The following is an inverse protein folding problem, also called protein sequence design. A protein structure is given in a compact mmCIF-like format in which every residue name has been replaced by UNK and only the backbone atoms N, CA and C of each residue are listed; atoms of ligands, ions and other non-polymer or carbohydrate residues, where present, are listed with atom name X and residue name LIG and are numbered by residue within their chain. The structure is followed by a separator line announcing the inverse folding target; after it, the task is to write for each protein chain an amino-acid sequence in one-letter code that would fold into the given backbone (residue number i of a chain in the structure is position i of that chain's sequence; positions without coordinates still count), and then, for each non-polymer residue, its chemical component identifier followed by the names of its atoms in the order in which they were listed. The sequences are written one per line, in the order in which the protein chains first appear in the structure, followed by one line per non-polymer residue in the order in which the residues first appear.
data_IF_858848818636
#
_entry.id   IF_858848818636
#
_cell.length_a   1.000
_cell.length_b   1.000
_cell.length_c   1.000
_cell.angle_alpha   90.00
_cell.angle_beta   90.00
_cell.angle_gamma   90.00
#
_symmetry.space_group_name_H-M   'P 1'
#
loop_
_entity.id
_entity.type
_entity.pdbx_description
1 polymer ?
#
# COMPACT_ATOMS: atom_id res chain seq x y z
N UNK A 1 7.59 10.10 -6.24
CA UNK A 1 6.40 9.43 -4.95
C UNK A 1 7.22 8.90 -4.44
N UNK A 2 7.26 7.49 -4.79
CA UNK A 2 8.22 6.63 -4.86
C UNK A 2 9.26 6.49 -3.45
N UNK A 3 10.56 7.59 -4.09
CA UNK A 3 11.64 7.65 -3.13
C UNK A 3 11.03 8.35 -1.83
N UNK A 4 10.44 9.23 -2.20
CA UNK A 4 9.99 10.49 -0.84
C UNK A 4 9.08 8.99 -0.03
N UNK A 5 8.05 8.03 -0.13
CA UNK A 5 7.83 6.40 0.44
C UNK A 5 8.70 5.83 1.39
N UNK A 6 9.94 5.82 0.53
CA UNK A 6 11.31 5.19 0.96
C UNK A 6 11.51 5.89 2.45
N UNK A 7 11.61 6.49 2.13
CA UNK A 7 12.78 7.65 3.17
C UNK A 7 11.62 7.86 4.23
N UNK A 8 10.06 8.24 3.96
CA UNK A 8 9.29 8.38 5.26
C UNK A 8 9.09 6.98 6.08
N UNK A 9 9.05 5.57 5.53
CA UNK A 9 9.12 4.25 5.92
C UNK A 9 10.54 4.17 6.87
N UNK A 10 12.01 4.83 6.47
CA UNK A 10 13.22 5.05 6.99
C UNK A 10 13.16 5.42 8.66
N UNK A 11 12.08 6.58 8.33
CA UNK A 11 12.09 7.84 9.35
C UNK A 11 10.82 7.37 10.14
N UNK A 12 10.16 6.49 9.78
CA UNK A 12 8.77 6.25 10.70
C UNK A 12 8.79 4.61 11.72
N UNK A 13 10.10 4.38 11.12
CA UNK A 13 10.54 3.00 11.89
C UNK A 13 11.41 3.58 12.94
N UNK A 14 12.14 4.57 12.11
CA UNK A 14 13.36 4.91 13.75
C UNK A 14 12.53 6.02 14.67
N UNK A 15 11.41 6.66 14.38
CA UNK A 15 10.55 7.45 15.12
C UNK A 15 9.51 6.19 15.93
N UNK A 16 9.01 5.10 15.47
CA UNK A 16 8.42 3.85 15.97
C UNK A 16 6.84 4.76 16.13
N UNK A 17 6.36 5.23 14.88
CA UNK A 17 4.95 5.29 14.67
C UNK A 17 4.41 4.64 13.70
N UNK A 18 3.81 3.52 13.96
CA UNK A 18 2.58 2.84 13.51
C UNK A 18 2.33 3.25 12.31
N UNK A 19 1.08 4.14 12.57
CA UNK A 19 0.78 4.66 11.55
C UNK A 19 1.20 5.13 10.58
N UNK A 20 2.11 6.40 10.53
CA UNK A 20 3.12 6.89 9.59
C UNK A 20 3.56 5.69 8.72
N UNK A 21 4.07 5.10 9.17
CA UNK A 21 4.57 3.63 8.56
C UNK A 21 3.94 3.01 7.70
N UNK A 22 2.55 2.71 7.91
CA UNK A 22 1.21 1.91 7.37
C UNK A 22 1.39 2.75 6.45
N UNK A 23 0.99 4.17 6.39
CA UNK A 23 0.41 5.26 5.23
C UNK A 23 1.71 5.55 4.09
N UNK A 24 2.95 5.45 4.57
CA UNK A 24 4.10 5.27 3.34
C UNK A 24 3.90 4.30 2.79
N UNK A 25 3.42 2.88 3.27
CA UNK A 25 3.57 1.49 2.87
C UNK A 25 2.48 1.90 1.61
N UNK A 26 1.23 2.41 2.14
CA UNK A 26 0.07 2.33 1.57
C UNK A 26 0.70 3.54 0.10
N UNK A 27 0.87 4.48 0.23
CA UNK A 27 1.96 5.40 -0.56
C UNK A 27 2.95 4.85 -1.86
N UNK A 28 3.52 3.79 -1.25
CA UNK A 28 4.95 3.23 -1.98
C UNK A 28 3.52 1.96 -2.89
N UNK A 29 3.07 1.94 -2.42
CA UNK A 29 1.46 0.50 -3.09
C UNK A 29 0.84 1.29 -4.73
N UNK A 30 0.70 2.78 -4.03
CA UNK A 30 0.20 3.66 -5.01
C UNK A 30 1.31 3.85 -6.13
N UNK A 31 2.30 4.10 -6.17
CA UNK A 31 3.49 4.35 -6.69
C UNK A 31 3.79 3.03 -7.40
N UNK A 32 3.87 1.87 -6.94
CA UNK A 32 4.01 0.41 -7.35
C UNK A 32 2.85 0.18 -8.33
N UNK A 33 1.42 0.62 -8.14
CA UNK A 33 0.25 0.68 -9.01
C UNK A 33 0.29 1.31 -10.24
N UNK A 34 1.04 2.33 -10.01
CA UNK A 34 1.18 3.05 -11.54
C UNK A 34 1.92 2.55 -12.58
N UNK A 35 2.84 2.10 -11.80
CA UNK A 35 4.11 1.76 -12.88
C UNK A 35 3.97 -0.41 -13.16
N UNK A 36 2.57 -0.22 -13.01
CA UNK A 36 1.98 -1.54 -13.25
C UNK A 36 2.74 -2.99 -12.55
N UNK A 37 3.84 -2.94 -10.94
CA UNK A 37 3.94 -3.28 -10.50
C UNK A 37 3.08 -4.02 -9.63
N UNK A 38 1.96 -5.16 -10.00
CA UNK A 38 1.37 -5.31 -9.07
C UNK A 38 1.14 -6.38 -8.10
N UNK A 39 2.60 -7.45 -8.20
CA UNK A 39 2.72 -8.48 -6.95
C UNK A 39 3.50 -7.44 -6.53
N UNK A 40 4.69 -6.35 -6.11
CA UNK A 40 4.92 -6.00 -5.08
C UNK A 40 3.94 -5.28 -4.46
N UNK A 41 3.08 -4.45 -5.39
CA UNK A 41 1.72 -3.92 -4.72
C UNK A 41 0.91 -5.19 -3.60
N UNK A 42 0.64 -5.89 -4.11
CA UNK A 42 -0.25 -7.52 -3.34
C UNK A 42 0.27 -7.77 -2.47
N UNK A 43 1.82 -7.82 -2.21
CA UNK A 43 2.76 -8.28 -0.87
C UNK A 43 2.48 -7.52 0.02
N UNK A 44 2.48 -5.83 -0.73
CA UNK A 44 2.51 -4.69 0.40
C UNK A 44 1.50 -4.44 1.28
N UNK A 45 0.29 -4.83 0.52
CA UNK A 45 -0.74 -4.34 0.89
C UNK A 45 -1.50 -5.56 1.84
N UNK A 46 -1.02 -6.59 1.26
CA UNK A 46 -1.32 -8.20 1.98
C UNK A 46 -0.77 -8.06 3.88
N UNK A 47 0.46 -7.20 3.77
CA UNK A 47 1.24 -7.27 5.14
C UNK A 47 0.94 -6.41 5.97
N UNK A 48 0.77 -5.05 5.08
CA UNK A 48 -0.10 -4.11 5.88
C UNK A 48 -1.49 -3.93 6.34
N UNK A 49 -2.08 -5.13 5.90
CA UNK A 49 -3.75 -5.19 6.31
C UNK A 49 -3.32 -6.38 7.35
N UNK A 50 -2.40 -7.47 7.62
CA UNK A 50 -2.20 -7.48 8.76
C UNK A 50 -1.58 -7.14 9.78
N UNK A 51 -0.93 -6.54 9.95
CA UNK A 51 -0.75 -5.24 10.44
C UNK A 51 -1.60 -4.53 10.78
N UNK A 52 -2.67 -3.87 10.38
CA UNK A 52 -4.08 -2.90 10.62
C UNK A 52 -4.85 -3.81 11.72
N UNK A 53 -5.25 -5.28 11.37
CA UNK A 53 -5.34 -6.21 11.90
C UNK A 53 -5.57 -6.75 13.76
N UNK A 54 -4.10 -6.76 13.83
CA UNK A 54 -3.80 -7.03 14.39
C UNK A 54 -3.70 -5.58 16.04
N UNK A 55 -3.99 -4.62 15.91
CA UNK A 55 -4.55 -3.72 17.10
C UNK A 55 -3.91 -2.52 17.07
N UNK A 56 -2.39 -2.88 16.44
CA UNK A 56 -1.66 -1.74 17.33
C UNK A 56 -1.96 -0.27 16.28
N UNK A 57 -2.82 -0.20 14.99
CA UNK A 57 -2.90 0.92 14.22
C UNK A 57 -4.52 0.87 14.44
N UNK A 58 -4.66 2.29 14.73
CA UNK A 58 -6.24 2.79 15.60
C UNK A 58 -7.11 3.55 14.43
N UNK A 59 -6.29 4.19 13.33
CA UNK A 59 -6.77 5.06 11.93
C UNK A 59 -7.70 4.06 11.06
N UNK A 60 -8.77 3.99 11.40
CA UNK A 60 -9.97 3.30 10.58
C UNK A 60 -9.35 3.57 9.03
N UNK A 61 -9.00 5.03 8.97
CA UNK A 61 -9.41 5.40 7.27
C UNK A 61 -8.06 4.36 6.63
N UNK A 62 -6.73 3.93 7.77
CA UNK A 62 -5.76 3.31 6.92
C UNK A 62 -6.40 2.23 6.31
N UNK A 63 -7.55 1.06 7.31
CA UNK A 63 -7.98 0.02 6.49
C UNK A 63 -8.75 0.36 5.44
N UNK A 64 -9.63 1.41 5.33
CA UNK A 64 -10.44 1.95 4.07
C UNK A 64 -9.61 2.02 3.04
N UNK A 65 -8.34 2.77 3.14
CA UNK A 65 -6.99 2.91 2.12
C UNK A 65 -6.63 1.85 1.55
N UNK A 66 -6.41 0.87 2.48
CA UNK A 66 -6.05 -0.57 2.22
C UNK A 66 -6.99 -1.17 1.46
N UNK A 67 -7.92 -1.52 1.72
CA UNK A 67 -9.28 -2.28 0.74
C UNK A 67 -9.43 -1.46 -0.38
N UNK A 68 -9.54 -0.10 -0.73
CA UNK A 68 -9.44 0.79 -1.83
C UNK A 68 -8.45 0.25 -2.99
N UNK A 69 -7.51 0.74 -2.37
CA UNK A 69 -5.95 0.22 -3.23
C UNK A 69 -6.24 -0.77 -3.37
N UNK A 70 -6.22 -2.19 -2.75
CA UNK A 70 -6.67 -3.29 -3.01
C UNK A 70 -7.69 -4.11 -4.51
N UNK A 71 -8.72 -2.78 -4.28
CA UNK A 71 -10.16 -3.00 -5.26
C UNK A 71 -9.17 -2.19 -6.73
N UNK A 72 -8.61 -1.69 -6.48
CA UNK A 72 -8.57 -0.40 -7.74
C UNK A 72 -6.84 -1.51 -8.20
N UNK A 73 -6.05 -2.25 -7.58
CA UNK A 73 -5.81 -2.91 -8.35
C UNK A 73 -6.09 -4.34 -9.03
N UNK A 74 -7.00 -4.93 -8.70
CA UNK A 74 -7.87 -5.53 -9.38
C UNK A 74 -7.81 -5.20 -10.27
N UNK A 75 -9.01 -4.36 -10.38
CA UNK A 75 -9.36 -3.35 -11.40
C UNK A 75 -8.42 -2.91 -12.66
N UNK A 76 -7.34 -2.58 -11.92
CA UNK A 76 -6.02 -2.03 -12.96
C UNK A 76 -5.57 -3.76 -13.75
N UNK A 77 -5.50 -4.74 -13.05
CA UNK A 77 -5.08 -6.18 -14.01
C UNK A 77 -6.41 -6.37 -15.12
N UNK A 78 -7.35 -6.36 -14.27
CA UNK A 78 -8.38 -6.81 -15.27
C UNK A 78 -8.26 -5.62 -16.66
N UNK A 79 -8.24 -4.63 -16.44
CA UNK A 79 -7.78 -3.99 -17.84
C UNK A 79 -7.12 -4.07 -18.31
N UNK A 80 -5.63 -3.46 -17.48
CA UNK A 80 -4.55 -4.46 -18.75
C UNK A 80 -4.56 -5.59 -19.63
N UNK A 81 -5.02 -6.49 -18.97
CA UNK A 81 -5.54 -7.80 -19.58
C UNK A 81 -6.56 -7.50 -20.46
N UNK A 82 -7.20 -7.15 -20.91
CA UNK A 82 -8.12 -6.49 -21.85
C UNK A 82 -7.75 -5.61 -22.82
N UNK A 83 -6.24 -5.01 -22.70
CA UNK A 83 -5.56 -4.52 -23.73
C UNK A 83 -4.41 -5.12 -24.29
N UNK A 84 -4.18 -6.20 -24.28
CA UNK A 84 -3.50 -7.30 -24.43
C UNK A 84 -4.26 -8.08 -25.35
N UNK A 85 -5.34 -7.97 -25.67
CA UNK A 85 -6.35 -8.60 -26.28
C UNK A 85 -6.76 -8.28 -27.93
#
# INVERSE_FOLDING_TARGET
AEAISKNQICLSTEVGDPNALVKSYLFLSLSYLQQKRYDEVRIILQFQYRCIQQKNITDERLRIMCIALWKKMKYAITRDKNLDQ
#
